data_IF_195741625430
#
_entry.id   IF_195741625430
#
_cell.length_a   1.000
_cell.length_b   1.000
_cell.length_c   1.000
_cell.angle_alpha   90.00
_cell.angle_beta   90.00
_cell.angle_gamma   90.00
#
_symmetry.space_group_name_H-M   'P 1'
#
loop_
_entity.id
_entity.type
_entity.pdbx_description
1 polymer ?
#
# COMPACT_ATOMS: atom_id res chain seq x y z
N UNK A 1 -31.30 -5.81 19.91
CA UNK A 1 -31.01 -5.07 18.64
C UNK A 1 -30.19 -5.89 18.16
N UNK A 2 -31.08 -7.00 16.87
CA UNK A 2 -30.03 -7.54 16.15
C UNK A 2 -28.98 -7.62 15.40
N UNK A 3 -27.83 -7.38 15.63
CA UNK A 3 -26.56 -7.92 14.86
C UNK A 3 -27.74 -8.81 13.40
N UNK A 4 -27.75 -7.97 12.43
CA UNK A 4 -27.22 -8.53 11.67
C UNK A 4 -25.91 -8.81 10.71
N UNK A 5 -25.52 -10.35 10.67
CA UNK A 5 -24.71 -10.80 10.56
C UNK A 5 -24.81 -10.37 8.72
N UNK A 6 -23.94 -9.53 8.61
CA UNK A 6 -23.73 -9.39 7.32
C UNK A 6 -22.73 -10.68 6.42
N UNK A 7 -23.49 -11.34 5.23
CA UNK A 7 -22.81 -12.40 4.72
C UNK A 7 -21.40 -12.23 4.57
N UNK A 8 -20.58 -13.39 4.67
CA UNK A 8 -19.38 -13.46 4.63
C UNK A 8 -19.12 -12.70 3.14
N UNK A 9 -18.29 -11.73 2.74
CA UNK A 9 -18.02 -11.01 1.72
C UNK A 9 -17.26 -12.33 1.03
N UNK A 10 -17.71 -12.54 -0.03
CA UNK A 10 -17.06 -13.73 -1.38
C UNK A 10 -16.24 -12.64 -2.34
N UNK A 11 -15.03 -12.95 -2.23
CA UNK A 11 -14.05 -12.88 -3.84
C UNK A 11 -14.71 -13.46 -4.77
N UNK A 12 -15.71 -12.84 -5.21
CA UNK A 12 -15.89 -13.27 -6.65
C UNK A 12 -15.33 -13.55 -8.03
N UNK A 13 -14.58 -14.96 -7.90
CA UNK A 13 -13.53 -15.28 -9.08
C UNK A 13 -13.90 -15.48 -10.39
N UNK A 14 -15.06 -15.87 -10.20
CA UNK A 14 -15.54 -15.87 -11.82
C UNK A 14 -15.80 -14.04 -12.41
N UNK A 15 -16.20 -13.41 -11.47
CA UNK A 15 -16.45 -11.76 -11.98
C UNK A 15 -14.83 -11.43 -12.81
N UNK A 16 -13.99 -11.69 -11.53
CA UNK A 16 -12.59 -10.91 -11.51
C UNK A 16 -11.60 -11.69 -12.87
N UNK A 17 -11.98 -13.25 -12.76
CA UNK A 17 -11.61 -13.93 -14.55
C UNK A 17 -12.00 -13.19 -15.84
N UNK A 18 -13.84 -13.21 -15.41
CA UNK A 18 -14.28 -12.58 -16.75
C UNK A 18 -13.70 -11.29 -17.25
N UNK A 19 -13.29 -10.50 -16.33
CA UNK A 19 -13.16 -9.17 -16.27
C UNK A 19 -11.62 -9.04 -16.89
N UNK A 20 -10.63 -9.53 -16.70
CA UNK A 20 -9.16 -9.82 -16.70
C UNK A 20 -9.08 -10.40 -18.11
N UNK A 21 -9.82 -11.36 -18.49
CA UNK A 21 -9.88 -12.56 -19.77
C UNK A 21 -10.17 -11.32 -20.65
N UNK A 22 -11.47 -10.47 -20.59
CA UNK A 22 -12.28 -9.51 -21.34
C UNK A 22 -10.83 -8.34 -21.50
N UNK A 23 -9.89 -8.02 -20.77
CA UNK A 23 -8.64 -6.97 -21.01
C UNK A 23 -8.25 -7.05 -22.25
N UNK A 24 -7.50 -8.60 -22.06
CA UNK A 24 -6.45 -8.87 -22.98
C UNK A 24 -6.60 -8.93 -24.41
N UNK A 25 -7.96 -8.39 -24.69
CA UNK A 25 -9.14 -8.33 -26.37
C UNK A 25 -9.37 -6.65 -25.80
N UNK A 26 -9.20 -5.87 -25.09
CA UNK A 26 -9.95 -4.22 -24.82
C UNK A 26 -9.33 -3.62 -25.63
N UNK A 27 -9.80 -2.51 -26.17
CA UNK A 27 -8.86 -1.48 -26.89
C UNK A 27 -8.62 -0.02 -25.91
N UNK A 28 -8.85 -0.33 -24.98
CA UNK A 28 -9.25 0.85 -24.27
C UNK A 28 -8.03 1.58 -22.68
N UNK A 29 -6.68 0.87 -23.84
CA UNK A 29 -5.59 1.17 -22.66
C UNK A 29 -5.12 1.13 -21.37
N UNK A 30 -4.38 0.57 -20.49
CA UNK A 30 -3.63 0.10 -19.41
C UNK A 30 -4.49 0.56 -18.42
N UNK A 31 -4.58 -0.83 -17.79
CA UNK A 31 -5.15 -1.06 -16.25
C UNK A 31 -5.13 -1.26 -15.14
N UNK A 32 -5.02 -1.11 -14.15
CA UNK A 32 -4.40 -1.32 -12.72
C UNK A 32 -5.71 -2.01 -12.01
N UNK A 33 -5.31 -3.20 -11.82
CA UNK A 33 -6.49 -4.15 -11.02
C UNK A 33 -5.98 -4.18 -9.42
N UNK A 34 -7.08 -3.70 -8.79
CA UNK A 34 -6.55 -3.39 -6.99
C UNK A 34 -7.48 -4.82 -6.45
N UNK A 35 -6.43 -6.00 -6.04
CA UNK A 35 -7.07 -7.08 -5.61
C UNK A 35 -7.12 -7.26 -4.14
N UNK A 36 -7.90 -7.62 -3.61
CA UNK A 36 -7.49 -8.17 -2.15
C UNK A 36 -6.02 -9.33 -1.80
N UNK A 37 -5.41 -9.13 -0.96
CA UNK A 37 -4.74 -10.36 -0.43
C UNK A 37 -5.44 -11.35 0.20
N UNK A 38 -5.46 -12.27 -0.67
CA UNK A 38 -6.57 -13.44 0.07
C UNK A 38 -5.25 -14.54 -0.73
N UNK A 39 -5.73 -15.97 0.24
CA UNK A 39 -5.22 -17.06 -0.40
C UNK A 39 -5.36 -16.92 -1.67
N UNK A 40 -7.03 -17.18 -2.19
CA UNK A 40 -7.15 -17.16 -3.50
C UNK A 40 -7.11 -16.37 -4.30
N UNK A 41 -6.23 -15.00 -4.84
CA UNK A 41 -6.04 -14.11 -5.09
C UNK A 41 -4.96 -14.18 -5.37
N UNK A 42 -3.68 -14.72 -4.31
CA UNK A 42 -2.60 -15.08 -4.36
C UNK A 42 -2.62 -16.33 -5.08
N UNK A 43 -3.21 -17.25 -4.96
CA UNK A 43 -2.94 -18.19 -5.64
C UNK A 43 -3.96 -18.77 -7.20
N UNK A 44 -4.25 -17.54 -7.79
CA UNK A 44 -4.64 -17.05 -8.87
C UNK A 44 -3.08 -16.67 -9.50
N UNK A 45 -2.76 -15.56 -9.25
CA UNK A 45 -1.89 -14.66 -9.82
C UNK A 45 -0.60 -15.67 -9.64
N UNK A 46 -0.44 -16.54 -9.12
CA UNK A 46 0.75 -17.88 -9.30
C UNK A 46 0.23 -18.52 -10.01
N UNK A 47 -0.46 -19.25 -9.79
CA UNK A 47 -0.99 -19.81 -10.83
C UNK A 47 -1.18 -19.69 -12.18
N UNK A 48 -1.47 -18.41 -12.81
CA UNK A 48 -1.76 -17.93 -14.21
C UNK A 48 -0.55 -16.87 -14.57
N UNK A 49 0.71 -17.94 -14.70
CA UNK A 49 1.62 -16.45 -15.08
C UNK A 49 1.11 -16.22 -16.73
N UNK A 50 0.20 -16.46 -17.42
CA UNK A 50 -0.03 -16.48 -18.48
C UNK A 50 -0.83 -15.18 -18.73
N UNK A 51 -1.42 -14.76 -17.43
CA UNK A 51 -1.74 -13.61 -17.32
C UNK A 51 -0.92 -12.13 -17.75
N UNK A 52 0.78 -12.49 -17.70
CA UNK A 52 1.69 -11.58 -17.90
C UNK A 52 1.70 -9.99 -17.24
N UNK A 53 0.66 -9.89 -16.43
CA UNK A 53 0.69 -8.66 -15.77
C UNK A 53 1.36 -8.42 -14.36
N UNK A 54 2.37 -7.74 -14.42
CA UNK A 54 3.06 -7.49 -12.91
C UNK A 54 2.41 -7.18 -12.24
N UNK A 55 3.02 -7.80 -10.98
CA UNK A 55 2.03 -7.82 -9.56
C UNK A 55 2.52 -6.98 -8.90
N UNK A 56 2.11 -5.25 -7.81
CA UNK A 56 2.85 -4.86 -7.24
C UNK A 56 2.42 -5.32 -5.40
N UNK A 57 3.39 -5.52 -5.22
CA UNK A 57 3.33 -6.28 -3.44
C UNK A 57 3.70 -5.47 -2.74
N UNK A 58 3.60 -5.28 -1.16
CA UNK A 58 4.03 -4.66 0.02
C UNK A 58 4.79 -5.67 0.69
N UNK A 59 4.31 -5.24 1.77
CA UNK A 59 4.91 -6.02 3.27
C UNK A 59 5.13 -7.60 2.99
N UNK A 60 3.93 -7.97 2.65
CA UNK A 60 3.88 -9.57 2.91
C UNK A 60 4.41 -10.21 1.45
N UNK A 61 4.92 -9.46 0.60
CA UNK A 61 5.39 -9.89 -0.55
C UNK A 61 4.82 -10.95 -1.08
N UNK A 62 3.62 -10.70 -1.19
CA UNK A 62 2.56 -12.18 -1.83
C UNK A 62 2.13 -11.71 -3.24
N UNK A 63 2.05 -11.64 -4.12
CA UNK A 63 2.62 -13.17 -4.75
C UNK A 63 4.15 -12.93 -4.81
N UNK A 64 4.83 -13.94 -4.11
CA UNK A 64 6.28 -13.87 -4.36
C UNK A 64 6.78 -13.38 -5.43
N UNK A 65 6.60 -13.57 -6.60
CA UNK A 65 6.85 -12.96 -7.82
C UNK A 65 5.99 -11.38 -8.18
N UNK A 66 6.04 -11.05 -7.23
CA UNK A 66 5.53 -9.59 -7.23
C UNK A 66 6.74 -8.36 -7.46
N UNK A 67 6.73 -7.64 -7.56
CA UNK A 67 7.74 -6.17 -7.69
C UNK A 67 7.16 -5.23 -7.11
N UNK A 68 8.20 -4.38 -6.15
CA UNK A 68 7.67 -3.40 -5.49
C UNK A 68 6.87 -2.04 -6.26
N UNK A 69 6.39 -0.95 -6.03
CA UNK A 69 6.05 0.17 -6.55
C UNK A 69 6.91 0.88 -7.39
N UNK A 70 8.13 0.80 -6.48
CA UNK A 70 9.46 1.74 -7.45
C UNK A 70 9.92 0.72 -8.35
N UNK A 71 10.17 -0.38 -8.37
CA UNK A 71 10.61 -1.13 -9.51
C UNK A 71 9.56 -1.30 -10.73
N UNK A 72 8.20 -0.88 -10.77
CA UNK A 72 7.24 -0.60 -11.34
C UNK A 72 7.54 0.88 -12.35
N UNK A 73 7.70 1.84 -11.12
CA UNK A 73 7.80 3.59 -11.51
C UNK A 73 8.66 3.56 -12.74
N UNK A 74 10.27 2.21 -12.10
CA UNK A 74 11.88 2.96 -13.03
C UNK A 74 11.18 2.28 -14.81
N UNK A 75 10.25 1.42 -14.43
CA UNK A 75 9.93 0.80 -15.88
C UNK A 75 9.15 1.37 -16.85
N UNK A 76 8.47 2.16 -16.38
CA UNK A 76 7.13 2.43 -16.71
C UNK A 76 7.68 4.37 -18.05
N UNK A 77 9.04 3.83 -17.93
CA UNK A 77 8.86 5.33 -19.13
C UNK A 77 9.22 4.62 -20.91
N UNK A 78 9.33 3.82 -20.94
CA UNK A 78 9.85 3.70 -22.67
C UNK A 78 9.02 2.41 -23.34
N UNK A 79 8.05 2.93 -23.53
CA UNK A 79 6.55 2.30 -24.58
C UNK A 79 6.08 1.17 -24.25
N UNK A 80 4.78 1.00 -24.44
CA UNK A 80 3.63 -0.26 -23.62
C UNK A 80 3.63 0.00 -21.86
N UNK A 81 2.54 0.52 -21.34
CA UNK A 81 2.13 0.85 -20.21
C UNK A 81 1.40 -0.93 -19.95
N UNK A 82 1.75 -1.93 -19.44
CA UNK A 82 1.58 -3.48 -19.35
C UNK A 82 0.01 -2.55 -18.31
N UNK A 83 -1.14 -3.70 -18.31
CA UNK A 83 -1.72 -3.63 -17.55
C UNK A 83 -1.31 -4.03 -16.02
N UNK A 84 -1.30 -3.76 -14.96
CA UNK A 84 -1.03 -4.10 -13.75
C UNK A 84 -1.66 -5.01 -12.27
N UNK A 85 -1.48 -5.52 -11.85
CA UNK A 85 -1.84 -5.74 -10.59
C UNK A 85 -1.46 -4.98 -9.42
N UNK A 86 -2.24 -5.22 -9.06
CA UNK A 86 -1.84 -4.09 -7.10
C UNK A 86 -2.63 -4.48 -6.19
N UNK A 87 -1.79 -5.18 -5.13
CA UNK A 87 -1.76 -5.46 -3.47
C UNK A 87 -1.81 -4.36 -3.06
N UNK A 88 -2.71 -3.26 -2.73
CA UNK A 88 -2.44 -1.93 -2.23
C UNK A 88 -3.07 -2.37 -0.81
N UNK A 89 -3.56 -3.03 -0.49
CA UNK A 89 -3.74 -3.57 0.82
C UNK A 89 -2.30 -4.06 1.70
N UNK A 90 -1.52 -4.61 1.07
CA UNK A 90 0.19 -4.77 0.94
C UNK A 90 0.99 -3.44 1.46
N UNK A 91 0.66 -2.10 0.68
CA UNK A 91 1.13 -1.49 0.80
C UNK A 91 1.16 -0.22 2.23
N UNK A 92 1.66 -1.19 3.02
CA UNK A 92 1.31 -0.52 4.21
C UNK A 92 2.84 0.54 4.72
N UNK A 93 3.58 -0.21 4.75
CA UNK A 93 5.14 0.38 4.62
C UNK A 93 5.38 1.78 4.67
N UNK A 94 6.14 2.74 5.50
CA UNK A 94 6.45 4.77 5.33
C UNK A 94 6.89 4.75 3.65
N UNK A 95 7.39 4.25 2.89
CA UNK A 95 8.17 4.11 1.95
C UNK A 95 7.38 4.03 1.05
N UNK A 96 6.38 2.97 0.94
CA UNK A 96 5.19 2.69 0.10
C UNK A 96 4.02 3.25 0.20
N UNK A 97 3.32 3.48 1.82
CA UNK A 97 2.49 4.70 2.05
C UNK A 97 2.37 5.72 2.38
N UNK A 98 2.78 6.83 1.96
CA UNK A 98 3.38 8.17 2.53
C UNK A 98 2.38 8.78 2.27
N UNK A 99 1.19 8.98 1.98
CA UNK A 99 0.01 9.61 1.37
C UNK A 99 -0.89 9.66 3.27
N UNK A 100 -1.09 10.62 4.04
CA UNK A 100 -1.99 10.73 5.02
C UNK A 100 -3.40 10.91 4.64
N UNK A 101 -4.35 10.78 4.80
CA UNK A 101 -5.51 10.87 4.92
C UNK A 101 -6.42 10.85 6.47
N UNK A 102 -7.12 11.82 6.52
CA UNK A 102 -8.62 12.14 7.65
C UNK A 102 -9.79 11.76 7.23
N UNK A 103 -10.07 10.65 7.82
CA UNK A 103 -11.44 9.95 7.87
C UNK A 103 -12.02 9.90 9.21
N UNK A 104 -13.65 9.83 8.83
CA UNK A 104 -14.13 9.98 9.66
C UNK A 104 -14.07 8.85 11.17
N UNK A 105 -13.28 7.20 10.85
CA UNK A 105 -12.70 6.44 11.25
C UNK A 105 -11.22 6.76 11.92
N UNK A 106 -10.59 7.82 11.73
CA UNK A 106 -9.45 8.60 11.65
C UNK A 106 -8.54 8.43 10.70
N UNK A 107 -7.12 9.10 11.18
CA UNK A 107 -6.19 9.24 9.96
C UNK A 107 -5.28 8.08 9.66
N UNK A 108 -5.00 7.81 8.47
CA UNK A 108 -4.21 6.95 8.19
C UNK A 108 -3.22 6.90 6.93
N UNK A 109 -2.42 6.48 6.56
CA UNK A 109 -1.49 6.33 5.27
C UNK A 109 -1.95 5.53 4.40
N UNK A 110 -1.78 5.92 2.92
CA UNK A 110 -1.74 4.97 2.00
C UNK A 110 -1.02 5.20 0.57
N UNK A 111 -1.23 4.28 -0.22
CA UNK A 111 -0.05 4.18 -1.10
C UNK A 111 -1.02 5.33 -2.45
N UNK A 112 0.45 6.32 -2.78
CA UNK A 112 0.25 7.15 -3.52
C UNK A 112 0.21 6.28 -5.27
N UNK A 113 0.71 4.79 -5.03
CA UNK A 113 0.51 4.29 -6.31
C UNK A 113 -0.73 4.41 -7.45
N UNK A 114 -1.59 3.99 -7.29
CA UNK A 114 -2.94 4.25 -7.77
C UNK A 114 -2.93 5.78 -8.63
N UNK A 115 -2.44 6.64 -7.58
CA UNK A 115 -3.19 8.38 -8.28
C UNK A 115 -2.46 8.68 -9.17
N UNK A 116 -0.57 7.99 -9.01
CA UNK A 116 0.47 7.91 -9.55
C UNK A 116 0.57 7.54 -11.49
N UNK A 117 -0.41 6.17 -11.22
CA UNK A 117 -0.16 5.17 -12.76
C UNK A 117 -1.63 5.80 -12.85
N UNK A 118 -3.00 6.45 -12.28
CA UNK A 118 -3.73 7.21 -12.72
C UNK A 118 -4.04 8.69 -14.16
N UNK A 119 -2.92 9.26 -13.04
CA UNK A 119 -2.78 10.94 -13.60
C UNK A 119 -1.39 10.90 -14.12
N UNK A 120 -0.64 9.89 -13.70
CA UNK A 120 0.38 10.57 -15.07
C UNK A 120 0.99 9.42 -15.68
N UNK A 121 0.25 8.03 -15.89
CA UNK A 121 0.72 7.20 -17.17
C UNK A 121 -0.81 6.83 -17.52
N UNK A 122 -1.80 7.33 -17.48
CA UNK A 122 -3.05 7.21 -18.44
C UNK A 122 -3.88 5.77 -17.78
N UNK A 123 -3.73 5.06 -16.76
CA UNK A 123 -4.10 3.90 -16.69
C UNK A 123 -5.31 4.20 -15.72
N UNK A 124 -6.43 3.13 -16.45
CA UNK A 124 -7.35 3.27 -16.01
C UNK A 124 -7.13 2.83 -14.29
N UNK A 125 -8.38 2.61 -12.91
CA UNK A 125 -7.73 1.86 -12.06
C UNK A 125 -9.51 1.06 -12.01
N UNK A 126 -9.01 -0.25 -11.75
CA UNK A 126 -10.18 -1.26 -11.32
C UNK A 126 -10.15 -1.71 -10.17
N UNK A 127 -10.90 -1.44 -8.94
CA UNK A 127 -10.63 -2.46 -7.96
C UNK A 127 -11.62 -2.92 -7.79
N UNK A 128 -11.40 -4.10 -7.01
CA UNK A 128 -12.71 -4.84 -5.99
C UNK A 128 -13.18 -4.30 -4.98
N UNK A 129 -14.46 -4.15 -4.64
CA UNK A 129 -15.12 -4.40 -3.89
C UNK A 129 -16.19 -4.80 -3.18
N UNK A 130 -16.45 -5.20 -2.05
CA UNK A 130 -17.42 -6.29 -1.62
C UNK A 130 -18.80 -7.04 -2.70
N UNK A 131 -18.87 -5.67 -3.37
CA UNK A 131 -20.33 -5.81 -4.08
C UNK A 131 -19.92 -6.06 -5.44
N UNK A 132 -18.67 -5.22 -5.89
CA UNK A 132 -18.85 -5.15 -7.59
C UNK A 132 -17.04 -4.79 -7.81
N UNK A 133 -16.83 -5.07 -9.03
CA UNK A 133 -15.80 -3.92 -9.43
C UNK A 133 -15.99 -2.42 -9.59
N UNK A 134 -15.38 -1.32 -8.98
CA UNK A 134 -15.48 -0.25 -9.42
C UNK A 134 -14.44 0.09 -10.47
N UNK A 135 -15.19 1.15 -11.18
CA UNK A 135 -14.03 1.70 -12.11
C UNK A 135 -13.49 3.21 -12.44
N UNK A 136 -12.59 4.01 -12.49
CA UNK A 136 -11.56 4.92 -12.57
C UNK A 136 -11.57 5.60 -13.60
N UNK A 137 -11.94 6.09 -14.30
CA UNK A 137 -10.97 6.43 -15.87
C UNK A 137 -9.87 6.97 -16.16
N UNK A 138 -9.16 6.58 -17.17
CA UNK A 138 -7.42 7.37 -17.04
C UNK A 138 -7.26 8.90 -17.04
N UNK A 139 -6.38 9.34 -16.02
CA UNK A 139 -6.18 10.79 -16.15
C UNK A 139 -7.53 11.19 -15.55
N UNK A 140 -7.92 10.85 -14.34
CA UNK A 140 -9.33 11.59 -13.68
C UNK A 140 -8.64 12.67 -12.98
N UNK A 141 -9.01 13.90 -13.04
CA UNK A 141 -8.87 15.09 -12.50
C UNK A 141 -8.93 15.27 -10.84
N UNK A 142 -9.77 14.51 -10.10
CA UNK A 142 -10.31 14.58 -9.06
C UNK A 142 -9.85 12.98 -7.88
N UNK A 143 -8.26 13.30 -7.68
CA UNK A 143 -7.76 12.61 -6.63
C UNK A 143 -8.65 12.14 -5.69
N UNK A 144 -9.36 13.13 -4.98
CA UNK A 144 -9.84 12.77 -4.08
C UNK A 144 -11.14 11.31 -4.48
N UNK A 145 -11.81 11.50 -5.14
CA UNK A 145 -11.89 9.64 -5.53
C UNK A 145 -11.45 8.75 -6.10
N UNK A 146 -10.13 8.88 -6.11
CA UNK A 146 -8.90 7.78 -6.46
C UNK A 146 -8.79 7.34 -5.11
N UNK A 147 -8.65 8.44 -4.23
CA UNK A 147 -8.18 7.82 -2.82
C UNK A 147 -9.80 7.47 -2.09
N UNK A 148 -10.59 7.84 -1.47
CA UNK A 148 -12.36 7.31 -1.93
C UNK A 148 -11.97 5.84 -2.02
N UNK A 149 -11.68 5.78 -3.44
CA UNK A 149 -11.58 3.89 -3.88
C UNK A 149 -10.97 3.12 -3.49
N UNK A 150 -9.88 3.44 -2.98
CA UNK A 150 -8.46 2.77 -1.98
C UNK A 150 -9.20 2.65 -0.77
N UNK A 151 -10.19 3.54 -0.40
CA UNK A 151 -10.31 3.60 1.17
C UNK A 151 -11.40 2.41 1.22
N UNK A 152 -12.76 2.58 0.22
CA UNK A 152 -13.21 1.88 -0.17
C UNK A 152 -13.23 0.31 -0.18
N UNK A 153 -12.13 0.07 -1.22
CA UNK A 153 -11.50 -0.96 -1.68
C UNK A 153 -11.35 -1.50 0.10
N UNK A 154 -10.13 -1.25 0.86
CA UNK A 154 -9.60 -1.55 1.94
C UNK A 154 -10.87 -1.86 3.25
N UNK A 155 -11.89 -1.21 3.16
CA UNK A 155 -13.20 -1.33 4.07
C UNK A 155 -13.91 -2.45 3.49
N UNK A 156 -13.67 -3.04 1.90
CA UNK A 156 -14.25 -4.00 1.62
C UNK A 156 -13.68 -5.20 2.01
N UNK A 157 -11.94 -5.02 2.06
CA UNK A 157 -11.10 -6.14 2.48
C UNK A 157 -11.45 -6.71 4.10
N UNK A 158 -12.00 -5.61 5.00
CA UNK A 158 -12.10 -5.74 6.47
C UNK A 158 -13.22 -6.59 6.53
N UNK A 159 -14.43 -6.71 5.56
CA UNK A 159 -15.46 -8.17 5.46
C UNK A 159 -15.35 -9.23 4.52
N UNK A 160 -13.66 -9.68 4.33
CA UNK A 160 -13.58 -10.60 3.94
C UNK A 160 -12.81 -11.45 5.47
N UNK A 161 -13.12 -10.72 6.46
CA UNK A 161 -12.32 -11.81 7.71
C UNK A 161 -11.04 -12.24 7.62
N UNK A 162 -11.32 -13.42 7.78
CA UNK A 162 -9.72 -14.23 8.46
C UNK A 162 -8.94 -14.22 6.68
N UNK A 163 -9.79 -14.25 6.06
CA UNK A 163 -9.23 -14.50 4.40
C UNK A 163 -8.66 -13.27 4.03
N UNK A 164 -8.42 -11.94 5.07
CA UNK A 164 -7.25 -11.34 4.48
C UNK A 164 -7.08 -11.69 5.14
N UNK A 165 -5.43 -11.40 4.46
CA UNK A 165 -3.65 -12.51 4.79
C UNK A 165 -2.79 -11.09 5.19
N UNK A 166 -4.09 -9.91 4.68
CA UNK A 166 -3.26 -8.45 5.08
C UNK A 166 -3.32 -7.63 6.15
N UNK A 167 -4.74 -7.96 6.95
CA UNK A 167 -5.58 -7.53 8.07
C UNK A 167 -4.51 -7.11 9.12
N UNK A 168 -3.80 -8.02 9.61
CA UNK A 168 -2.83 -7.56 10.92
C UNK A 168 -1.96 -6.94 10.47
N UNK A 169 -1.61 -6.48 9.29
CA UNK A 169 -0.79 -5.45 8.84
C UNK A 169 -1.48 -4.12 8.65
N UNK A 170 -2.51 -3.99 8.53
CA UNK A 170 -3.00 -2.90 8.22
C UNK A 170 -2.94 -1.67 9.50
N UNK A 171 -2.40 -2.29 10.59
CA UNK A 171 -2.04 -1.20 11.69
C UNK A 171 -0.70 -0.32 11.42
N UNK A 172 -0.05 -0.76 10.69
CA UNK A 172 1.19 -0.12 10.30
C UNK A 172 1.14 0.95 9.50
N UNK A 173 -0.28 0.97 9.13
CA UNK A 173 -0.73 2.53 8.43
C UNK A 173 -1.46 3.49 9.33
N UNK A 174 -1.21 3.71 10.53
CA UNK A 174 -1.79 4.59 11.40
C UNK A 174 -1.25 5.50 12.21
N UNK A 175 -0.89 6.53 11.80
CA UNK A 175 -0.13 7.41 13.02
C UNK A 175 0.73 6.44 14.19
N UNK A 176 -0.27 6.28 15.12
CA UNK A 176 0.43 5.54 15.96
C UNK A 176 2.00 4.57 15.96
N UNK A 177 1.69 3.67 15.37
CA UNK A 177 2.74 2.66 14.77
C UNK A 177 3.20 3.56 13.67
N UNK A 178 3.24 4.40 13.59
CA UNK A 178 4.53 5.46 12.38
C UNK A 178 5.57 5.72 13.48
N UNK A 179 4.89 5.89 14.59
CA UNK A 179 5.36 7.09 14.91
C UNK A 179 6.43 6.38 16.54
N UNK A 180 5.58 5.66 16.83
CA UNK A 180 6.29 3.93 17.43
C UNK A 180 7.84 3.46 16.40
N UNK A 181 7.08 3.16 15.41
CA UNK A 181 8.81 2.59 14.48
C UNK A 181 9.62 3.69 14.34
N UNK A 182 9.22 4.89 14.38
CA UNK A 182 10.00 6.05 14.03
C UNK A 182 11.30 6.25 15.73
N UNK A 183 10.60 5.92 16.66
CA UNK A 183 11.05 6.17 17.99
C UNK A 183 11.95 4.45 18.05
N UNK A 184 11.75 3.49 17.50
CA UNK A 184 12.17 2.60 17.61
C UNK A 184 13.87 2.62 16.78
N UNK A 185 13.24 3.21 15.91
CA UNK A 185 14.14 3.43 14.88
C UNK A 185 15.75 4.00 15.64
N UNK A 186 15.16 5.29 15.47
CA UNK A 186 15.97 6.24 16.10
C UNK A 186 16.85 5.74 17.63
N UNK A 187 16.26 5.34 18.25
CA UNK A 187 17.02 4.35 19.47
C UNK A 187 17.90 3.30 18.56
N UNK A 188 17.78 2.56 18.00
CA UNK A 188 18.36 1.65 17.26
C UNK A 188 19.54 2.52 16.66
N UNK A 189 19.89 3.59 15.50
CA UNK A 189 20.61 4.09 15.26
C UNK A 189 21.75 4.66 16.24
N UNK A 190 21.09 5.08 17.44
CA UNK A 190 21.53 6.27 18.31
C UNK A 190 22.57 4.69 18.79
N UNK A 191 22.19 3.83 19.45
CA UNK A 191 23.27 2.63 19.86
C UNK A 191 24.12 2.62 18.92
N UNK A 192 23.72 2.25 17.75
CA UNK A 192 24.86 2.38 16.32
C UNK A 192 25.82 2.37 16.54
N UNK A 193 25.47 4.43 16.59
CA UNK A 193 26.60 5.31 16.27
C UNK A 193 27.24 5.45 17.80
N UNK A 194 26.99 4.76 18.62
CA UNK A 194 27.51 5.26 20.23
C UNK A 194 28.90 4.17 19.70
N UNK A 195 28.15 2.79 19.51
CA UNK A 195 28.88 1.67 19.01
C UNK A 195 30.29 1.90 18.05
N UNK A 196 29.73 2.52 17.07
CA UNK A 196 30.59 2.30 15.80
C UNK A 196 31.71 3.90 16.36
N UNK A 197 31.64 4.62 17.26
CA UNK A 197 32.49 5.38 17.90
C UNK A 197 32.76 4.99 19.55
N UNK A 198 32.95 3.75 20.02
CA UNK A 198 33.24 3.39 21.20
C UNK A 198 34.76 3.70 21.58
N UNK A 199 35.80 3.66 20.92
CA UNK A 199 37.09 3.93 20.68
C UNK A 199 37.63 5.28 21.11
N UNK A 200 36.27 6.50 20.35
CA UNK A 200 36.69 8.12 20.29
C UNK A 200 35.53 8.32 20.42
N UNK A 201 35.09 9.10 21.72
CA UNK A 201 33.78 9.18 22.27
C UNK A 201 34.06 10.56 21.91
N UNK A 202 35.43 11.68 21.96
CA UNK A 202 35.12 13.09 21.51
C UNK A 202 35.66 13.30 20.05
N UNK A 203 35.34 12.22 19.36
CA UNK A 203 34.77 12.52 17.90
C UNK A 203 33.94 13.72 17.57
N UNK A 204 33.96 14.77 16.75
CA UNK A 204 33.32 16.00 16.56
C UNK A 204 32.13 15.25 15.37
N UNK A 205 32.04 14.30 14.60
CA UNK A 205 31.57 12.95 13.84
C UNK A 205 30.18 12.83 15.08
N UNK A 206 30.68 11.80 15.69
CA UNK A 206 29.96 11.51 16.53
C UNK A 206 29.15 12.21 17.27
N UNK A 207 29.41 13.31 17.90
CA UNK A 207 28.52 14.62 18.51
C UNK A 207 27.61 15.46 17.14
N UNK A 208 28.11 15.15 16.59
CA UNK A 208 27.07 15.93 15.20
C UNK A 208 25.88 14.96 15.03
N UNK A 209 26.45 13.71 15.15
CA UNK A 209 25.32 12.56 14.99
C UNK A 209 24.59 12.21 15.97
N UNK A 210 24.86 11.88 17.26
CA UNK A 210 24.29 12.40 18.41
C UNK A 210 22.93 13.49 18.50
N UNK A 211 23.82 14.36 17.98
CA UNK A 211 22.71 15.96 18.64
C UNK A 211 21.76 16.09 16.72
N UNK A 212 21.88 15.23 15.72
CA UNK A 212 20.92 15.38 15.10
C UNK A 212 19.84 13.74 15.59
N UNK A 213 20.45 12.69 16.08
CA UNK A 213 19.45 11.75 16.43
C UNK A 213 18.21 12.61 17.36
N UNK A 214 18.84 13.33 18.45
CA UNK A 214 17.74 14.22 19.66
C UNK A 214 16.99 15.13 18.62
N UNK A 215 17.77 15.60 18.41
CA UNK A 215 16.61 17.01 17.14
C UNK A 215 15.73 15.74 16.33
N UNK A 216 16.16 14.99 16.00
CA UNK A 216 14.49 14.11 15.17
C UNK A 216 13.71 13.37 16.34
N UNK A 217 14.18 13.28 17.25
CA UNK A 217 13.50 12.66 18.12
C UNK A 217 12.46 13.15 18.83
N UNK A 218 13.02 14.45 19.30
CA UNK A 218 11.73 15.83 19.73
C UNK A 218 11.24 16.20 18.39
N UNK A 219 11.18 16.14 17.35
CA UNK A 219 10.61 16.08 16.08
C UNK A 219 9.17 15.14 16.59
N UNK A 220 9.44 13.63 16.45
CA UNK A 220 8.75 12.96 16.37
C UNK A 220 8.32 12.89 17.54
N UNK A 221 8.36 13.15 18.97
CA UNK A 221 8.01 13.63 20.18
C UNK A 221 6.73 14.65 20.00
N UNK A 222 6.38 15.59 18.99
CA UNK A 222 6.11 16.29 18.98
C UNK A 222 4.24 16.08 18.10
N UNK A 223 5.14 14.68 17.28
CA UNK A 223 3.99 14.51 16.68
C UNK A 223 2.91 13.07 16.89
N UNK A 224 3.60 12.34 18.62
CA UNK A 224 2.64 12.15 19.22
C UNK A 224 1.45 12.81 19.89
N UNK A 225 1.62 13.82 20.04
CA UNK A 225 0.95 14.87 21.06
C UNK A 225 -0.63 15.62 20.05
N UNK A 226 -0.53 15.17 18.66
CA UNK A 226 -1.14 15.80 17.82
C UNK A 226 -2.45 14.48 17.04
N UNK A 227 -1.94 13.52 17.70
CA UNK A 227 -2.60 12.20 17.01
C UNK A 227 -3.61 11.35 18.06
N UNK A 228 -3.57 11.77 19.88
CA UNK A 228 -4.65 11.51 20.28
C UNK A 228 -5.54 12.01 20.49
#
# INVERSE_FOLDING_TARGET
MDIAVLPEALFHHQEFKNRVSGLENSRHGPAAFILPTTPETVSFVGRNPAIGFPSIVGALKLPESGITAGELLSFLPHSNCPNVLIFSDQLVNPVDATVMLRTHSGNFFVSPIELILNQRHGYRIVSWNASAFMEIEPACSDSSRIYRNVIEHLKSCDALGDQWLARTHQFIRTPAARVHNAKRKLRLFHSAVLDAYLEDLDDEALKKAVERIEVLRRQVGKWSLHTC
#
